data_IF_340307122734
#
_entry.id   IF_340307122734
#
_cell.length_a   1.000
_cell.length_b   1.000
_cell.length_c   1.000
_cell.angle_alpha   90.00
_cell.angle_beta   90.00
_cell.angle_gamma   90.00
#
_symmetry.space_group_name_H-M   'P 1'
#
loop_
_entity.id
_entity.type
_entity.pdbx_description
1 polymer ?
#
# COMPACT_ATOMS: atom_id res chain seq x y z
N UNK A 1 16.38 -1.10 -8.84
CA UNK A 1 16.06 -0.08 -10.19
C UNK A 1 15.14 0.63 -9.49
N UNK A 2 15.24 1.51 -9.17
CA UNK A 2 14.47 2.75 -8.76
C UNK A 2 13.48 3.07 -10.14
N UNK A 3 12.13 3.24 -9.57
CA UNK A 3 11.13 3.54 -10.39
C UNK A 3 10.54 4.68 -10.32
N UNK A 4 10.51 5.34 -11.58
CA UNK A 4 10.78 6.72 -11.68
C UNK A 4 9.91 7.59 -10.82
N UNK A 5 10.37 8.27 -10.38
CA UNK A 5 9.60 9.86 -10.12
C UNK A 5 9.31 9.98 -11.22
N UNK A 6 7.82 10.59 -11.97
CA UNK A 6 7.24 11.70 -12.57
C UNK A 6 7.05 12.71 -11.62
N UNK A 7 7.62 13.43 -12.20
CA UNK A 7 7.73 14.89 -11.77
C UNK A 7 6.97 15.83 -12.36
N UNK A 8 5.88 16.14 -11.37
CA UNK A 8 4.79 17.12 -11.35
C UNK A 8 5.65 18.34 -11.86
N UNK A 9 5.29 18.76 -12.89
CA UNK A 9 5.96 20.18 -13.14
C UNK A 9 5.33 21.17 -12.62
N UNK A 10 5.99 21.73 -11.79
CA UNK A 10 5.17 22.93 -11.24
C UNK A 10 4.43 23.43 -9.66
N UNK A 11 4.51 21.94 -9.38
CA UNK A 11 3.56 22.19 -7.46
C UNK A 11 4.89 21.15 -6.78
N UNK A 12 4.80 22.14 -6.04
CA UNK A 12 5.99 21.61 -4.64
C UNK A 12 4.11 20.64 -4.16
N UNK A 13 4.85 19.07 -4.06
CA UNK A 13 3.90 18.29 -3.64
C UNK A 13 3.77 18.18 -2.01
N UNK A 14 2.72 17.94 -1.87
CA UNK A 14 1.80 18.51 -0.42
C UNK A 14 2.75 17.54 0.66
N UNK A 15 3.04 16.48 0.03
CA UNK A 15 2.96 15.17 1.12
C UNK A 15 5.11 15.51 1.27
N UNK A 16 5.30 15.16 2.44
CA UNK A 16 6.88 15.54 2.51
C UNK A 16 7.31 14.45 3.97
N UNK A 17 8.10 13.89 3.50
CA UNK A 17 9.02 13.25 4.59
C UNK A 17 9.00 13.86 5.73
N UNK A 18 8.03 13.54 6.76
CA UNK A 18 8.31 14.18 8.21
C UNK A 18 9.66 13.44 8.81
N UNK A 19 9.64 12.27 9.01
CA UNK A 19 10.89 11.57 9.76
C UNK A 19 11.34 10.55 9.27
N UNK A 20 12.64 10.57 9.22
CA UNK A 20 13.49 9.09 8.94
C UNK A 20 13.53 8.31 10.32
N UNK A 21 13.67 7.17 10.10
CA UNK A 21 14.59 6.12 10.95
C UNK A 21 14.98 5.15 10.44
N UNK A 22 16.60 5.66 10.28
CA UNK A 22 17.30 5.10 9.65
C UNK A 22 18.67 4.26 10.63
N UNK A 23 18.71 2.70 10.55
CA UNK A 23 19.45 2.47 11.88
C UNK A 23 19.79 0.83 10.89
N UNK A 24 21.24 1.13 11.47
CA UNK A 24 21.67 -0.16 10.58
C UNK A 24 22.85 -0.71 11.86
N UNK A 25 22.90 -2.06 11.88
CA UNK A 25 23.53 -2.57 13.25
C UNK A 25 24.52 -3.98 11.86
N UNK A 26 25.37 -4.98 12.72
CA UNK A 26 25.74 -6.37 11.88
C UNK A 26 24.78 -6.88 11.73
N UNK A 27 23.36 -6.92 12.21
CA UNK A 27 22.53 -8.24 11.76
C UNK A 27 21.24 -7.39 11.36
N UNK A 28 21.18 -6.25 11.02
CA UNK A 28 20.03 -5.54 10.59
C UNK A 28 19.92 -3.89 10.39
N UNK A 29 18.94 -3.72 9.23
CA UNK A 29 19.43 -2.56 8.62
C UNK A 29 17.63 -2.44 8.79
N UNK A 30 17.28 -1.02 9.18
CA UNK A 30 15.91 -0.75 9.28
C UNK A 30 16.03 0.77 8.76
N UNK A 31 14.85 0.94 7.57
CA UNK A 31 14.79 1.96 6.35
C UNK A 31 13.67 2.95 6.92
N UNK A 32 12.97 3.59 7.21
CA UNK A 32 11.38 4.04 7.32
C UNK A 32 11.17 5.46 7.39
N UNK A 33 10.56 5.66 6.16
CA UNK A 33 10.03 7.41 5.55
C UNK A 33 8.89 7.64 6.18
N UNK A 34 8.47 8.43 7.14
CA UNK A 34 7.37 8.37 7.62
C UNK A 34 6.73 10.07 6.77
N UNK A 35 5.61 9.86 6.24
CA UNK A 35 4.94 11.33 5.27
C UNK A 35 4.32 12.60 6.46
N UNK A 36 4.47 13.54 5.93
CA UNK A 36 3.25 14.18 6.54
C UNK A 36 2.73 14.95 5.54
N UNK A 37 1.27 14.80 5.20
CA UNK A 37 0.34 15.68 4.66
C UNK A 37 0.78 17.18 5.31
N UNK A 38 1.28 18.31 4.10
CA UNK A 38 1.14 19.57 4.74
C UNK A 38 -0.14 20.09 4.56
N UNK A 39 -1.05 21.18 5.60
CA UNK A 39 -2.10 21.94 5.47
C UNK A 39 -1.85 22.89 4.49
N UNK A 40 -3.04 23.39 3.77
CA UNK A 40 -2.60 24.62 3.38
C UNK A 40 -2.55 25.81 4.33
N UNK A 41 -1.99 27.19 3.35
CA UNK A 41 -1.18 27.79 3.85
C UNK A 41 -2.24 28.56 4.98
N UNK A 42 -2.33 28.99 6.03
CA UNK A 42 -2.82 30.23 7.03
C UNK A 42 -3.46 31.15 6.10
N UNK A 43 -4.95 30.85 6.21
CA UNK A 43 -6.01 30.98 5.22
C UNK A 43 -7.57 30.42 4.61
N UNK A 44 -6.88 29.45 4.18
CA UNK A 44 -7.74 28.87 4.15
C UNK A 44 -8.35 27.88 4.96
N UNK A 45 -9.92 27.20 5.13
CA UNK A 45 -10.21 26.68 5.81
C UNK A 45 -9.78 25.37 5.64
N UNK A 46 -8.65 25.35 6.80
CA UNK A 46 -7.93 23.71 7.29
C UNK A 46 -9.04 22.60 7.91
N UNK A 47 -9.17 21.86 6.93
CA UNK A 47 -10.15 20.39 7.71
C UNK A 47 -9.58 19.66 8.04
N UNK A 48 -9.46 19.27 9.29
CA UNK A 48 -9.09 18.27 9.98
C UNK A 48 -8.57 17.01 9.59
N UNK A 49 -8.75 16.85 8.56
CA UNK A 49 -8.74 15.43 8.22
C UNK A 49 -6.91 15.29 7.57
N UNK A 50 -6.14 16.37 7.38
CA UNK A 50 -4.83 16.15 7.01
C UNK A 50 -3.96 15.84 8.57
N UNK A 51 -4.91 16.82 9.08
CA UNK A 51 -4.24 16.38 11.00
C UNK A 51 -4.09 15.11 11.30
N UNK A 52 -6.05 14.43 10.65
CA UNK A 52 -5.90 13.14 11.27
C UNK A 52 -5.70 12.12 10.89
N UNK A 53 -5.51 12.23 9.86
CA UNK A 53 -4.73 11.38 9.12
C UNK A 53 -3.18 11.18 8.79
N UNK A 54 -2.56 12.49 9.52
CA UNK A 54 -0.69 12.28 9.40
C UNK A 54 -0.72 11.83 11.08
N UNK A 55 -1.86 11.73 11.86
CA UNK A 55 -1.66 11.01 13.16
C UNK A 55 -1.58 9.49 13.39
N UNK A 56 -2.83 9.26 12.63
CA UNK A 56 -2.78 7.94 11.72
C UNK A 56 -2.04 6.84 11.37
N UNK A 57 -1.39 7.55 10.62
CA UNK A 57 -0.22 7.30 9.60
C UNK A 57 1.01 7.27 10.35
N UNK A 58 1.74 8.06 11.51
CA UNK A 58 2.41 7.76 12.41
C UNK A 58 1.91 6.69 13.38
N UNK A 59 1.09 6.76 13.87
CA UNK A 59 0.38 5.55 15.08
C UNK A 59 0.90 4.11 14.49
N UNK A 60 0.26 4.10 13.09
CA UNK A 60 0.93 2.75 11.76
C UNK A 60 1.95 2.68 11.91
N UNK A 61 2.84 3.03 11.46
CA UNK A 61 4.63 3.40 10.73
C UNK A 61 5.22 2.95 12.32
N UNK A 62 4.90 3.75 13.51
CA UNK A 62 5.50 3.23 14.86
C UNK A 62 4.92 2.10 15.60
N UNK A 63 3.92 1.72 15.23
CA UNK A 63 3.54 0.70 15.88
C UNK A 63 4.82 -0.78 15.03
N UNK A 64 4.42 -0.17 13.57
CA UNK A 64 4.89 -1.49 12.56
C UNK A 64 6.87 -1.55 12.86
N UNK A 65 6.97 0.02 13.21
CA UNK A 65 8.89 -0.22 13.62
C UNK A 65 8.75 -1.12 15.14
N UNK A 66 8.35 -0.94 15.97
CA UNK A 66 8.30 -1.81 17.05
C UNK A 66 7.75 -3.33 17.04
N UNK A 67 6.72 -3.65 16.24
CA UNK A 67 6.24 -5.19 16.02
C UNK A 67 7.41 -5.52 15.29
N UNK A 68 8.21 -4.92 14.13
CA UNK A 68 9.26 -5.63 13.38
C UNK A 68 10.68 -5.56 13.96
N UNK A 69 10.97 -5.01 15.11
CA UNK A 69 11.93 -4.83 16.24
C UNK A 69 11.76 -6.11 17.10
N UNK A 70 10.72 -6.48 17.49
CA UNK A 70 10.22 -7.69 18.52
C UNK A 70 10.04 -8.81 17.40
N UNK A 71 9.80 -8.52 16.40
CA UNK A 71 9.65 -9.94 15.00
C UNK A 71 11.07 -10.73 14.74
N UNK A 72 12.19 -9.37 14.47
CA UNK A 72 13.19 -9.59 14.57
C UNK A 72 14.07 -10.61 16.06
N UNK A 73 13.99 -9.89 17.06
CA UNK A 73 14.24 -10.80 18.16
C UNK A 73 14.19 -12.32 18.23
N UNK A 74 12.55 -12.11 17.99
CA UNK A 74 12.06 -13.85 18.01
C UNK A 74 12.87 -14.72 16.96
N UNK A 75 12.98 -14.09 16.40
CA UNK A 75 13.50 -14.77 15.22
C UNK A 75 14.81 -15.51 14.83
N UNK A 76 15.86 -14.17 15.66
CA UNK A 76 17.21 -14.25 16.36
C UNK A 76 17.30 -15.42 17.32
N UNK A 77 16.29 -15.34 18.73
CA UNK A 77 15.81 -16.54 19.83
C UNK A 77 15.81 -17.78 19.17
N UNK A 78 14.95 -17.56 18.49
CA UNK A 78 14.58 -19.08 17.27
C UNK A 78 15.54 -19.84 16.71
N UNK A 79 16.28 -18.70 16.24
CA UNK A 79 17.57 -19.54 15.12
C UNK A 79 18.42 -19.75 16.18
N UNK A 80 19.21 -19.39 17.15
CA UNK A 80 19.77 -19.51 17.87
C UNK A 80 19.65 -20.75 18.94
N UNK A 81 18.47 -20.84 19.11
CA UNK A 81 17.94 -22.26 19.92
C UNK A 81 18.04 -23.36 18.63
N UNK A 82 17.87 -23.33 17.78
CA UNK A 82 17.95 -24.63 16.92
C UNK A 82 19.41 -24.53 16.33
N UNK A 83 20.68 -23.96 16.98
CA UNK A 83 21.61 -24.34 17.05
C UNK A 83 22.75 -23.53 15.76
N UNK A 84 21.80 -22.20 15.31
CA UNK A 84 22.75 -21.17 14.41
C UNK A 84 23.44 -20.11 15.49
N UNK A 85 24.27 -19.96 15.06
CA UNK A 85 25.43 -18.37 15.55
C UNK A 85 24.88 -17.38 15.42
N UNK A 86 25.13 -16.20 16.47
CA UNK A 86 25.41 -14.76 15.95
C UNK A 86 26.16 -14.43 14.43
N UNK A 87 26.91 -14.73 14.49
CA UNK A 87 27.52 -14.80 12.78
C UNK A 87 26.70 -15.00 11.60
N UNK A 88 26.49 -16.19 11.70
CA UNK A 88 25.33 -16.77 10.93
C UNK A 88 24.52 -15.93 10.59
N UNK A 89 23.82 -15.07 11.55
CA UNK A 89 22.26 -14.75 11.90
C UNK A 89 22.38 -13.06 11.20
N UNK A 90 23.87 -12.39 11.67
CA UNK A 90 24.20 -11.33 10.83
C UNK A 90 24.34 -11.25 8.94
N UNK A 91 24.71 -12.77 8.64
CA UNK A 91 24.95 -13.12 7.65
C UNK A 91 23.24 -13.28 6.70
N UNK A 92 22.78 -13.34 7.17
CA UNK A 92 21.09 -13.13 7.10
C UNK A 92 20.42 -11.88 5.90
N UNK A 93 21.45 -10.69 6.64
CA UNK A 93 21.10 -9.31 6.17
C UNK A 93 20.07 -8.73 6.27
N UNK A 94 19.47 -8.94 7.49
CA UNK A 94 18.11 -8.43 7.52
C UNK A 94 17.22 -7.49 7.51
N UNK A 95 16.58 -6.90 6.55
CA UNK A 95 16.22 -5.04 6.15
C UNK A 95 14.54 -5.33 6.21
N UNK A 96 14.13 -3.95 7.27
CA UNK A 96 12.84 -3.78 7.12
C UNK A 96 12.76 -2.48 6.85
N UNK A 97 12.58 -2.17 5.02
CA UNK A 97 11.73 -1.11 4.43
C UNK A 97 10.50 -0.36 4.51
N UNK A 98 10.19 0.89 4.75
CA UNK A 98 9.33 1.05 4.91
C UNK A 98 9.29 3.12 4.26
N UNK A 99 8.24 2.88 3.30
CA UNK A 99 8.11 3.99 2.85
C UNK A 99 6.72 4.48 2.24
N UNK A 100 6.47 5.73 1.66
CA UNK A 100 5.30 5.97 0.73
C UNK A 100 5.36 6.71 -0.71
N UNK A 101 4.14 6.23 -1.42
CA UNK A 101 3.95 6.86 -2.89
C UNK A 101 2.90 8.08 -2.77
N UNK A 102 3.16 9.15 -3.36
CA UNK A 102 2.16 9.61 -3.85
C UNK A 102 1.41 9.11 -4.94
N UNK A 103 0.28 8.25 -5.28
CA UNK A 103 -0.13 7.76 -6.77
C UNK A 103 -1.01 9.06 -7.44
N UNK A 104 -1.41 9.66 -6.94
CA UNK A 104 -2.46 10.97 -7.38
C UNK A 104 -2.08 12.04 -6.66
N UNK A 105 -1.87 13.60 -7.22
CA UNK A 105 -2.57 14.60 -6.10
C UNK A 105 -2.80 15.87 -7.32
N UNK A 106 -3.87 16.53 -7.22
CA UNK A 106 -4.10 17.80 -7.78
C UNK A 106 -4.44 18.79 -6.39
N UNK A 107 -5.06 19.96 -6.69
CA UNK A 107 -5.23 21.13 -6.02
C UNK A 107 -6.30 20.14 -4.48
N UNK A 108 -7.45 19.93 -5.26
CA UNK A 108 -8.34 19.42 -4.24
C UNK A 108 -8.35 17.84 -3.85
N UNK A 109 -7.28 16.98 -4.67
CA UNK A 109 -7.52 15.18 -4.53
C UNK A 109 -6.06 15.06 -4.13
N UNK A 110 -5.89 14.13 -3.08
CA UNK A 110 -4.61 13.36 -2.67
C UNK A 110 -4.90 11.95 -2.70
N UNK A 111 -4.23 11.32 -3.38
CA UNK A 111 -4.06 9.57 -2.75
C UNK A 111 -2.33 9.28 -2.79
N UNK A 112 -2.40 9.10 -1.53
CA UNK A 112 -1.00 8.24 -1.06
C UNK A 112 -0.92 7.17 -0.30
N UNK A 113 -0.14 6.09 -0.95
CA UNK A 113 0.13 4.92 -0.52
C UNK A 113 1.55 4.68 0.40
N UNK A 114 1.20 4.03 1.38
CA UNK A 114 2.23 3.80 2.51
C UNK A 114 2.31 2.27 2.51
N UNK A 115 3.71 1.75 2.31
CA UNK A 115 4.15 0.33 2.38
C UNK A 115 5.28 0.27 3.47
N UNK A 116 5.38 -0.80 3.92
CA UNK A 116 6.12 -1.48 4.45
C UNK A 116 6.73 -3.30 4.29
N UNK A 117 7.86 -3.36 4.58
CA UNK A 117 8.09 -4.51 3.89
C UNK A 117 9.66 -5.53 4.57
N UNK A 118 9.59 -6.66 5.05
CA UNK A 118 10.58 -7.29 5.60
C UNK A 118 10.84 -8.56 4.54
N UNK A 119 12.49 -8.37 4.36
CA UNK A 119 12.84 -9.38 3.50
C UNK A 119 13.53 -10.78 3.85
N UNK A 120 12.99 -10.99 5.20
CA UNK A 120 12.94 -12.52 5.81
C UNK A 120 12.18 -13.25 6.07
N UNK A 121 10.91 -12.36 6.30
CA UNK A 121 9.30 -12.45 6.59
C UNK A 121 8.34 -12.95 5.24
N UNK A 122 8.16 -13.55 4.25
CA UNK A 122 8.01 -13.09 2.84
C UNK A 122 5.86 -12.62 3.13
N UNK A 123 5.48 -12.77 3.71
CA UNK A 123 4.01 -12.55 4.33
C UNK A 123 4.10 -11.16 5.35
N UNK A 124 5.30 -10.56 5.76
CA UNK A 124 5.18 -9.67 6.55
C UNK A 124 5.37 -8.08 5.39
N UNK A 125 4.13 -7.66 4.75
CA UNK A 125 3.85 -6.19 5.02
C UNK A 125 2.97 -5.57 5.45
N UNK A 126 3.40 -4.41 4.97
CA UNK A 126 1.76 -3.59 5.31
C UNK A 126 1.68 -2.69 3.90
N UNK A 127 0.10 -2.27 3.59
CA UNK A 127 0.17 -1.65 2.46
C UNK A 127 -1.48 -1.41 2.74
N UNK A 128 -1.54 0.36 2.96
CA UNK A 128 -2.54 1.22 3.32
C UNK A 128 -2.34 2.19 2.00
N UNK A 129 -3.95 2.65 1.68
CA UNK A 129 -4.42 3.69 0.72
C UNK A 129 -4.91 4.66 1.42
N UNK A 130 -4.69 6.15 1.47
CA UNK A 130 -5.30 7.20 1.86
C UNK A 130 -5.94 8.24 0.65
N UNK A 131 -7.42 8.19 -0.02
CA UNK A 131 -7.68 8.60 -0.97
C UNK A 131 -8.70 9.49 -0.35
N UNK A 132 -8.00 11.19 -0.11
CA UNK A 132 -8.47 12.00 0.38
C UNK A 132 -9.24 13.51 -0.73
N UNK A 133 -10.27 13.64 -0.04
CA UNK A 133 -10.98 14.72 -1.28
C UNK A 133 -10.24 16.02 0.28
N UNK A 134 -8.97 17.00 0.00
CA UNK A 134 -9.05 17.69 0.84
C UNK A 134 -9.54 18.88 0.73
N UNK A 135 -10.41 19.74 -0.36
CA UNK A 135 -11.29 20.74 -0.46
C UNK A 135 -12.34 20.56 0.48
N UNK A 136 -12.90 19.51 0.52
CA UNK A 136 -14.27 19.19 1.41
C UNK A 136 -14.26 17.78 2.66
N UNK A 137 -12.50 18.31 3.13
CA UNK A 137 -12.23 17.44 4.51
C UNK A 137 -12.26 15.67 4.13
N UNK A 138 -12.90 15.00 3.51
CA UNK A 138 -13.34 13.94 3.47
C UNK A 138 -12.34 12.62 3.08
N UNK A 139 -12.33 11.60 3.52
CA UNK A 139 -12.13 10.81 2.78
C UNK A 139 -12.82 9.79 1.91
N UNK A 140 -12.16 9.64 0.41
CA UNK A 140 -12.97 9.54 -0.92
C UNK A 140 -12.90 8.18 -0.63
N UNK A 141 -14.12 6.91 -1.01
CA UNK A 141 -14.76 5.92 -1.41
C UNK A 141 -14.73 5.73 -2.68
N UNK A 142 -15.02 4.56 -3.19
CA UNK A 142 -15.05 3.52 -4.73
C UNK A 142 -16.87 4.14 -5.16
N UNK A 143 -17.46 4.80 -4.42
CA UNK A 143 -18.86 5.40 -4.58
C UNK A 143 -18.69 6.95 -4.78
N UNK A 144 -17.09 7.49 -4.32
CA UNK A 144 -17.18 9.03 -4.75
C UNK A 144 -17.19 9.25 -5.91
N UNK A 145 -15.95 7.71 -6.82
CA UNK A 145 -15.21 8.19 -7.72
C UNK A 145 -16.09 7.94 -9.01
N UNK A 146 -16.83 6.64 -8.79
CA UNK A 146 -17.85 5.44 -10.00
C UNK A 146 -19.14 5.87 -10.01
N UNK A 147 -19.73 6.42 -8.87
CA UNK A 147 -21.31 6.41 -8.55
C UNK A 147 -21.92 5.45 -8.31
N UNK A 148 -23.06 5.64 -8.06
CA UNK A 148 -23.91 4.43 -6.80
C UNK A 148 -23.61 3.14 -7.26
N UNK A 149 -23.57 2.86 -8.88
CA UNK A 149 -23.45 1.69 -9.32
C UNK A 149 -21.81 1.45 -9.33
N UNK A 150 -21.02 1.81 -8.41
CA UNK A 150 -19.67 1.25 -8.50
C UNK A 150 -19.59 -0.12 -8.11
N UNK A 151 -20.32 -0.93 -7.42
CA UNK A 151 -20.30 -2.37 -7.37
C UNK A 151 -19.99 -2.92 -8.74
N UNK A 152 -21.06 -3.13 -9.28
CA UNK A 152 -21.54 -3.78 -10.31
C UNK A 152 -20.14 -2.88 -12.09
N UNK A 153 -19.92 -1.50 -11.64
CA UNK A 153 -19.15 -1.52 -12.76
C UNK A 153 -17.80 -2.07 -12.07
N UNK A 154 -17.17 -1.61 -11.04
CA UNK A 154 -15.63 -2.29 -10.53
C UNK A 154 -15.86 -3.85 -10.92
N UNK A 155 -16.77 -4.71 -9.99
CA UNK A 155 -17.26 -6.30 -10.65
C UNK A 155 -16.78 -6.93 -12.16
N UNK A 156 -17.68 -5.95 -12.57
CA UNK A 156 -17.86 -5.98 -14.33
C UNK A 156 -16.29 -6.08 -14.73
N UNK A 157 -15.55 -5.21 -14.64
CA UNK A 157 -14.20 -4.51 -15.25
C UNK A 157 -13.38 -5.55 -14.86
N UNK A 158 -13.48 -5.76 -13.06
CA UNK A 158 -12.50 -6.87 -12.94
C UNK A 158 -12.30 -7.85 -13.36
N UNK A 159 -13.61 -8.66 -13.44
CA UNK A 159 -13.82 -10.10 -14.45
C UNK A 159 -13.68 -10.11 -15.83
N UNK A 160 -13.89 -8.98 -16.53
CA UNK A 160 -13.46 -9.00 -17.78
C UNK A 160 -11.67 -8.93 -17.91
N UNK A 161 -11.21 -7.95 -16.86
CA UNK A 161 -9.72 -7.80 -16.74
C UNK A 161 -9.23 -9.28 -16.58
N UNK A 162 -9.66 -9.65 -15.20
CA UNK A 162 -9.13 -11.46 -15.08
C UNK A 162 -9.29 -12.40 -16.20
N UNK A 163 -10.65 -12.50 -17.08
CA UNK A 163 -10.23 -13.11 -18.04
C UNK A 163 -9.18 -12.85 -19.62
N UNK A 164 -9.21 -11.82 -19.82
CA UNK A 164 -8.12 -10.97 -20.50
C UNK A 164 -6.79 -11.63 -20.20
N UNK A 165 -6.39 -11.38 -19.06
CA UNK A 165 -5.12 -11.83 -18.43
C UNK A 165 -5.08 -13.13 -18.59
N UNK A 166 -6.10 -13.96 -18.22
CA UNK A 166 -5.91 -15.69 -18.00
C UNK A 166 -5.59 -16.19 -19.18
N UNK A 167 -6.29 -15.57 -20.33
CA UNK A 167 -6.37 -15.91 -22.23
C UNK A 167 -4.81 -15.34 -22.35
N UNK A 168 -3.92 -14.54 -22.14
CA UNK A 168 -2.94 -13.42 -22.69
C UNK A 168 -1.72 -14.96 -21.99
N UNK A 169 -1.95 -14.99 -20.51
CA UNK A 169 -0.97 -15.75 -19.54
C UNK A 169 -2.11 -16.85 -19.48
N UNK A 170 -1.61 -17.93 -20.02
CA UNK A 170 -1.84 -19.78 -19.43
C UNK A 170 -1.15 -20.24 -18.07
N UNK A 171 -0.43 -19.55 -17.79
CA UNK A 171 0.17 -19.37 -16.18
C UNK A 171 -0.62 -19.10 -14.92
N UNK A 172 -1.16 -17.82 -15.59
CA UNK A 172 -2.23 -16.69 -14.62
C UNK A 172 -3.50 -17.70 -14.25
N UNK A 173 -3.51 -17.46 -13.32
CA UNK A 173 -4.78 -18.19 -12.47
C UNK A 173 -5.46 -17.87 -11.34
N UNK A 174 -6.24 -17.29 -11.43
CA UNK A 174 -7.14 -16.59 -10.50
C UNK A 174 -8.00 -17.59 -9.40
N UNK A 175 -8.07 -17.27 -8.47
CA UNK A 175 -9.17 -18.86 -7.97
C UNK A 175 -10.93 -18.24 -8.02
N UNK A 176 -11.42 -19.58 -8.45
CA UNK A 176 -12.90 -19.60 -8.29
C UNK A 176 -13.50 -20.23 -7.48
N UNK A 177 -13.08 -20.76 -5.99
CA UNK A 177 -13.49 -21.33 -5.22
C UNK A 177 -13.90 -23.02 -5.03
N UNK A 178 -12.69 -23.64 -6.55
CA UNK A 178 -12.79 -24.75 -6.81
C UNK A 178 -12.00 -25.70 -5.93
N UNK A 179 -10.88 -25.05 -5.67
CA UNK A 179 -9.86 -25.72 -4.51
C UNK A 179 -10.33 -25.24 -3.08
N UNK A 180 -11.19 -24.55 -3.00
CA UNK A 180 -11.22 -24.29 -1.35
C UNK A 180 -10.78 -22.72 -1.32
N UNK A 181 -10.03 -22.42 -1.94
CA UNK A 181 -9.54 -21.32 -2.16
C UNK A 181 -10.92 -20.36 -2.51
N UNK A 182 -10.93 -19.46 -2.09
CA UNK A 182 -12.07 -18.53 -2.60
C UNK A 182 -11.71 -17.17 -2.98
N UNK A 183 -12.50 -16.83 -4.31
CA UNK A 183 -11.64 -15.94 -5.52
C UNK A 183 -12.23 -14.65 -5.25
N UNK A 184 -12.48 -13.86 -6.15
CA UNK A 184 -12.94 -12.42 -6.23
C UNK A 184 -14.03 -12.75 -6.53
N UNK A 185 -15.16 -12.01 -5.37
CA UNK A 185 -16.62 -11.83 -5.34
C UNK A 185 -17.67 -10.84 -5.21
N UNK A 186 -17.04 -10.00 -4.77
CA UNK A 186 -17.28 -8.00 -5.25
C UNK A 186 -16.42 -7.83 -4.43
N UNK A 187 -16.43 -6.38 -4.80
CA UNK A 187 -15.86 -4.95 -3.99
C UNK A 187 -16.73 -4.64 -3.21
N UNK A 188 -16.45 -4.00 -1.85
CA UNK A 188 -16.73 -3.53 -1.00
C UNK A 188 -16.78 -2.45 -0.26
N UNK A 189 -16.94 -1.51 1.05
CA UNK A 189 -16.55 -0.49 1.44
C UNK A 189 -15.19 -0.66 2.04
N UNK A 190 -14.61 -1.86 2.39
CA UNK A 190 -13.27 -1.78 2.55
C UNK A 190 -11.99 -2.15 1.60
N UNK A 191 -12.63 -2.17 0.43
CA UNK A 191 -11.56 -2.67 -0.73
C UNK A 191 -10.68 -1.37 -0.60
N UNK A 192 -9.32 -2.08 -0.78
CA UNK A 192 -8.11 -1.37 -0.39
C UNK A 192 -8.37 -0.95 -2.32
N UNK A 193 -8.33 0.61 -2.58
CA UNK A 193 -7.55 1.26 -3.98
C UNK A 193 -6.88 2.50 -3.94
N UNK A 194 -6.58 3.03 -4.87
CA UNK A 194 -5.61 4.14 -5.19
C UNK A 194 -5.74 5.06 -6.21
N UNK A 195 -6.26 6.18 -6.45
CA UNK A 195 -6.27 6.63 -7.76
C UNK A 195 -5.20 6.64 -8.22
N UNK A 196 -5.02 6.40 -9.63
CA UNK A 196 -3.53 6.03 -10.67
C UNK A 196 -4.00 7.72 -11.34
N UNK A 197 -2.74 7.87 -12.03
CA UNK A 197 -1.90 9.26 -13.10
C UNK A 197 -3.08 9.78 -13.64
N UNK A 198 -4.08 9.28 -14.14
CA UNK A 198 -5.35 9.33 -14.89
C UNK A 198 -6.35 9.62 -14.42
N UNK A 199 -6.50 9.43 -13.11
CA UNK A 199 -7.94 10.10 -12.18
C UNK A 199 -8.83 8.60 -12.18
N UNK A 200 -8.69 7.46 -12.49
CA UNK A 200 -9.63 6.41 -12.44
C UNK A 200 -9.26 5.54 -11.11
N UNK A 201 -9.39 4.85 -10.67
CA UNK A 201 -9.42 4.25 -9.09
C UNK A 201 -8.86 2.95 -9.85
N UNK A 202 -7.76 2.68 -8.98
CA UNK A 202 -7.07 1.42 -9.32
C UNK A 202 -7.25 0.54 -7.68
N UNK A 203 -8.40 -0.97 -8.13
CA UNK A 203 -8.50 -1.65 -7.14
C UNK A 203 -7.14 -2.40 -6.77
N UNK A 204 -7.15 -3.10 -5.57
CA UNK A 204 -5.62 -3.78 -4.92
C UNK A 204 -5.94 -4.55 -4.26
N UNK A 205 -5.93 -5.96 -4.52
CA UNK A 205 -5.76 -7.33 -3.76
C UNK A 205 -4.34 -7.36 -3.34
N UNK A 206 -4.48 -7.85 -2.04
CA UNK A 206 -2.95 -8.56 -1.38
C UNK A 206 -2.73 -10.15 -2.32
N UNK A 207 -1.37 -10.32 -2.19
CA UNK A 207 -0.99 -11.21 -1.97
C UNK A 207 -1.50 -12.65 -1.49
N UNK A 208 -1.52 -13.46 -2.39
CA UNK A 208 -2.91 -14.74 -1.83
C UNK A 208 -4.78 -14.25 -1.63
N UNK A 209 -4.58 -13.54 -2.34
CA UNK A 209 -6.49 -12.69 -1.49
C UNK A 209 -6.72 -12.85 -3.03
N UNK A 210 -6.68 -13.05 -4.23
CA UNK A 210 -7.51 -13.88 -5.49
C UNK A 210 -6.59 -14.29 -6.60
N UNK A 211 -5.59 -14.62 -6.29
CA UNK A 211 -4.42 -15.94 -7.01
C UNK A 211 -3.33 -16.16 -6.27
N UNK A 212 -3.07 -17.37 -6.62
CA UNK A 212 -1.49 -17.92 -5.70
C UNK A 212 -0.51 -16.84 -6.09
N UNK A 213 0.46 -16.66 -4.80
CA UNK A 213 0.92 -15.71 -4.56
C UNK A 213 2.34 -15.75 -5.43
N UNK A 214 2.39 -16.26 -5.97
CA UNK A 214 3.50 -16.16 -7.33
C UNK A 214 3.60 -15.25 -8.48
N UNK A 215 1.84 -14.70 -8.44
CA UNK A 215 1.27 -13.44 -9.28
C UNK A 215 1.54 -12.16 -8.33
N UNK A 216 1.89 -12.33 -7.25
CA UNK A 216 2.12 -11.14 -6.00
C UNK A 216 0.78 -10.26 -5.95
N UNK A 217 0.60 -9.11 -5.88
CA UNK A 217 -0.53 -8.05 -5.86
C UNK A 217 -1.11 -7.98 -6.86
N UNK A 218 -2.60 -8.26 -7.11
CA UNK A 218 -3.08 -7.75 -8.24
C UNK A 218 -4.30 -6.78 -8.20
N UNK A 219 -3.80 -5.45 -9.55
CA UNK A 219 -4.10 -4.73 -9.59
C UNK A 219 -4.87 -4.13 -10.69
N UNK A 220 -5.90 -3.98 -10.56
CA UNK A 220 -7.33 -3.43 -11.94
C UNK A 220 -7.78 -2.04 -11.68
N UNK A 221 -7.30 -1.40 -12.86
CA UNK A 221 -8.20 0.27 -13.10
C UNK A 221 -9.12 -0.23 -13.38
N UNK A 222 -10.17 0.60 -13.13
CA UNK A 222 -11.47 1.12 -13.48
C UNK A 222 -11.64 2.21 -13.93
N UNK A 223 -11.93 2.19 -15.42
CA UNK A 223 -12.69 3.32 -16.27
C UNK A 223 -13.67 4.22 -15.33
N UNK A 224 -13.58 5.31 -14.79
CA UNK A 224 -14.72 5.99 -14.77
C UNK A 224 -15.80 6.61 -15.49
N UNK A 225 -15.07 6.71 -16.81
CA UNK A 225 -16.25 6.56 -17.96
C UNK A 225 -17.34 5.60 -18.77
N UNK A 226 -16.62 4.44 -17.94
CA UNK A 226 -17.11 3.06 -18.07
C UNK A 226 -18.56 3.02 -17.43
#
# INVERSE_FOLDING_TARGET
ATAGRLPVIGAVSRVLTFRNYDTADEEKEIHMEIPQIQEPEAGSTSSPLAADVNKEIETIMEAYRRDAQQRIEEYKEAFLATGGTEEAFAEKGIKVDAGYEVKYETEDVLSLEITANENWASAYGIQYFYNLDLKNGKKLTLGDLLGQDYKEKANSSIRRQMEERMAADRNLVYWDGSNGMDGFKTVGENTKFYIGANGNPVIVFDKYEIAPGAFGIQEFEINRQE
#
